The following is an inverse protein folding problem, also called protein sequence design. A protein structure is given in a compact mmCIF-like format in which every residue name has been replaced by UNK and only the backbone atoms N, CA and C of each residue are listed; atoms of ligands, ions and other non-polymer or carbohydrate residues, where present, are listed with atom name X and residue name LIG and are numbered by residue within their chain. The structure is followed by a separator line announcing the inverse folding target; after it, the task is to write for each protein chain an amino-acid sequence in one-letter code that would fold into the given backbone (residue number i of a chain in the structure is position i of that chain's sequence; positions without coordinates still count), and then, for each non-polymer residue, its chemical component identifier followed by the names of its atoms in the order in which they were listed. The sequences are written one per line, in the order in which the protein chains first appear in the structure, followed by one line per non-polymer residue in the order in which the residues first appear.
data_IF_872806890180
#
_entry.id   IF_872806890180
#
_cell.length_a   1.000
_cell.length_b   1.000
_cell.length_c   1.000
_cell.angle_alpha   90.00
_cell.angle_beta   90.00
_cell.angle_gamma   90.00
#
_symmetry.space_group_name_H-M   'P 1'
#
loop_
_entity.id
_entity.type
_entity.pdbx_description
1 polymer ?
#
# COMPACT_ATOMS: atom_id res chain seq x y z
N UNK A 1 -8.03 0.05 10.47
CA UNK A 1 -7.49 1.45 10.24
C UNK A 1 -6.88 1.58 8.85
N UNK A 2 -5.62 0.05 9.30
CA UNK A 2 -4.64 -0.03 7.80
C UNK A 2 -5.37 0.76 6.14
N UNK A 3 -6.13 0.10 5.99
CA UNK A 3 -7.17 0.45 4.63
C UNK A 3 -7.45 1.41 4.46
N UNK A 4 -8.15 2.28 5.29
CA UNK A 4 -8.95 3.50 5.41
C UNK A 4 -8.57 4.25 4.39
N UNK A 5 -7.08 5.12 4.47
CA UNK A 5 -6.84 5.94 3.61
C UNK A 5 -6.20 5.64 1.98
N UNK A 6 -5.92 4.49 1.96
CA UNK A 6 -6.13 3.97 1.03
C UNK A 6 -7.18 3.57 -0.31
N UNK A 7 -8.35 3.13 0.60
CA UNK A 7 -9.62 3.23 -0.27
C UNK A 7 -10.17 4.29 -0.30
N UNK A 8 -10.33 5.43 1.11
CA UNK A 8 -10.66 6.46 0.35
C UNK A 8 -9.72 7.34 -1.11
N UNK A 9 -8.49 7.31 -0.95
CA UNK A 9 -7.57 7.93 -2.39
C UNK A 9 -8.62 6.68 -3.40
N UNK A 10 -8.50 5.95 -3.22
CA UNK A 10 -9.50 5.09 -4.66
C UNK A 10 -10.64 5.59 -4.89
N UNK A 11 -11.76 5.96 -3.86
CA UNK A 11 -12.93 6.34 -3.91
C UNK A 11 -12.88 7.61 -4.33
N UNK A 12 -12.07 8.74 -4.32
CA UNK A 12 -12.02 10.03 -4.71
C UNK A 12 -10.90 9.92 -6.39
N UNK A 13 -10.60 9.30 -6.83
CA UNK A 13 -9.57 8.50 -7.54
C UNK A 13 -10.91 8.53 -8.56
N UNK A 14 -11.55 7.50 -8.10
CA UNK A 14 -13.00 7.04 -8.92
C UNK A 14 -13.84 7.65 -9.34
N UNK A 15 -14.06 8.65 -8.70
CA UNK A 15 -15.64 9.42 -8.58
C UNK A 15 -14.73 10.70 -9.76
N UNK A 16 -14.23 11.06 -9.63
CA UNK A 16 -13.17 11.83 -10.69
C UNK A 16 -13.04 11.52 -11.83
N UNK A 17 -12.40 10.19 -11.95
CA UNK A 17 -12.80 9.32 -13.23
C UNK A 17 -13.96 9.35 -14.37
N UNK A 18 -15.30 9.29 -13.00
CA UNK A 18 -16.68 9.17 -13.54
C UNK A 18 -17.28 10.37 -13.92
N UNK A 19 -16.83 11.30 -13.30
CA UNK A 19 -17.46 12.53 -14.37
C UNK A 19 -16.52 13.42 -15.23
N UNK A 20 -15.06 12.78 -15.18
CA UNK A 20 -14.54 13.06 -16.52
C UNK A 20 -14.95 12.38 -17.89
N UNK A 21 -15.50 11.38 -17.43
CA UNK A 21 -16.24 10.34 -18.62
C UNK A 21 -17.48 10.48 -18.79
N UNK A 22 -18.30 11.68 -18.01
CA UNK A 22 -19.71 12.20 -18.61
C UNK A 22 -20.49 10.34 -17.96
N UNK A 23 -20.00 9.87 -17.33
CA UNK A 23 -20.37 8.64 -16.54
C UNK A 23 -21.54 9.18 -15.13
N UNK A 24 -21.18 9.99 -14.73
CA UNK A 24 -21.76 10.85 -13.79
C UNK A 24 -21.98 12.29 -13.75
N UNK A 25 -23.06 13.06 -13.31
CA UNK A 25 -22.82 14.42 -13.76
C UNK A 25 -22.20 14.91 -12.88
N UNK A 26 -21.74 16.03 -13.00
CA UNK A 26 -20.60 16.84 -12.39
C UNK A 26 -20.95 17.91 -11.69
N UNK A 27 -22.47 17.76 -11.32
CA UNK A 27 -22.96 18.22 -9.77
C UNK A 27 -22.64 17.27 -8.97
N UNK A 28 -23.43 15.95 -9.64
CA UNK A 28 -23.23 14.75 -8.82
C UNK A 28 -22.00 14.30 -8.07
N UNK A 29 -21.25 14.24 -9.05
CA UNK A 29 -20.00 14.20 -8.72
C UNK A 29 -19.35 15.12 -8.08
N UNK A 30 -19.22 16.64 -7.92
CA UNK A 30 -18.89 17.57 -7.14
C UNK A 30 -19.29 17.29 -5.90
N UNK A 31 -20.23 17.12 -5.63
CA UNK A 31 -21.63 16.59 -4.20
C UNK A 31 -20.92 15.62 -3.03
N UNK A 32 -20.51 14.06 -4.47
CA UNK A 32 -19.96 12.71 -4.08
C UNK A 32 -18.80 13.55 -3.19
N UNK A 33 -17.80 14.23 -4.03
CA UNK A 33 -16.50 14.21 -3.53
C UNK A 33 -15.92 15.39 -2.34
N UNK A 34 -17.21 16.46 -2.21
CA UNK A 34 -17.06 16.81 -1.45
C UNK A 34 -17.63 15.98 0.28
N UNK A 35 -18.59 15.12 -0.19
CA UNK A 35 -18.78 14.09 1.20
C UNK A 35 -17.52 13.14 0.95
N UNK A 36 -17.04 12.69 0.18
CA UNK A 36 -15.65 11.73 0.49
C UNK A 36 -13.90 13.00 1.10
N UNK A 37 -14.07 14.45 0.83
CA UNK A 37 -13.28 14.67 1.57
C UNK A 37 -13.47 15.18 2.92
N UNK A 38 -14.64 15.27 3.51
CA UNK A 38 -14.68 15.15 4.86
C UNK A 38 -14.64 13.64 5.45
N UNK A 39 -14.51 12.56 5.18
CA UNK A 39 -14.12 11.25 5.44
C UNK A 39 -12.67 10.94 5.16
N UNK A 40 -12.18 11.80 4.60
CA UNK A 40 -10.71 11.73 3.95
C UNK A 40 -9.64 12.48 4.85
N UNK A 41 -8.26 12.03 5.53
CA UNK A 41 -7.29 10.76 5.14
C UNK A 41 -8.20 9.97 6.34
N UNK A 42 -8.91 10.37 7.31
CA UNK A 42 -9.01 9.53 8.12
C UNK A 42 -10.88 9.31 9.11
N UNK A 43 -11.23 8.40 9.31
CA UNK A 43 -12.20 8.52 9.77
C UNK A 43 -13.07 9.54 10.15
N UNK A 44 -14.12 10.41 10.08
CA UNK A 44 -14.87 10.56 11.52
C UNK A 44 -15.09 10.29 12.69
N UNK A 45 -14.79 11.05 14.11
CA UNK A 45 -15.34 11.11 15.39
C UNK A 45 -16.09 9.73 15.34
N UNK A 46 -17.59 10.65 14.72
CA UNK A 46 -19.03 10.30 14.81
C UNK A 46 -18.93 8.63 14.14
N UNK A 47 -17.84 8.14 13.26
CA UNK A 47 -17.99 6.91 12.40
C UNK A 47 -17.74 5.48 13.15
N UNK A 48 -18.63 5.34 13.30
CA UNK A 48 -19.39 3.82 14.18
C UNK A 48 -18.77 2.67 13.28
N UNK A 49 -17.93 1.85 13.40
CA UNK A 49 -18.57 0.41 12.44
C UNK A 49 -19.37 0.04 13.30
N UNK A 50 -20.15 -0.54 12.25
CA UNK A 50 -21.77 -1.65 12.42
C UNK A 50 -21.35 -3.20 11.96
N UNK A 51 -20.66 -3.98 12.71
CA UNK A 51 -20.67 -5.52 12.20
C UNK A 51 -22.02 -6.14 11.53
N UNK A 52 -23.26 -5.54 11.34
CA UNK A 52 -24.34 -6.17 10.72
C UNK A 52 -24.10 -5.60 9.24
N UNK A 53 -23.37 -4.25 9.03
CA UNK A 53 -22.92 -3.94 7.32
C UNK A 53 -21.77 -4.57 7.10
N UNK A 54 -21.07 -5.45 7.63
CA UNK A 54 -20.28 -6.50 6.79
C UNK A 54 -18.59 -5.78 7.50
N UNK A 55 -18.12 -5.67 6.28
CA UNK A 55 -16.84 -4.99 6.07
C UNK A 55 -16.75 -3.42 6.30
N UNK A 56 -15.20 -2.69 6.07
CA UNK A 56 -15.27 -1.17 6.17
C UNK A 56 -15.82 -0.29 4.99
N UNK A 57 -16.03 -1.25 3.40
CA UNK A 57 -16.55 -0.31 2.21
C UNK A 57 -17.21 0.03 2.75
N UNK A 58 -18.60 -1.36 3.11
CA UNK A 58 -20.09 -1.26 3.53
C UNK A 58 -20.66 -0.20 4.55
N UNK A 59 -19.32 -0.18 5.15
CA UNK A 59 -19.82 1.18 6.18
C UNK A 59 -19.73 2.21 5.88
N UNK A 60 -18.20 2.57 5.53
CA UNK A 60 -18.54 3.65 4.86
C UNK A 60 -19.57 4.28 3.53
N UNK A 61 -19.75 3.19 2.86
CA UNK A 61 -20.58 3.67 1.93
C UNK A 61 -22.14 4.31 2.50
N UNK A 62 -22.47 3.32 4.06
CA UNK A 62 -23.44 3.71 4.99
C UNK A 62 -23.76 5.18 4.82
N UNK A 63 -22.40 5.28 5.43
CA UNK A 63 -21.88 6.38 6.02
C UNK A 63 -22.17 7.87 5.18
N UNK A 64 -22.00 7.51 3.87
CA UNK A 64 -21.63 8.58 2.73
C UNK A 64 -23.16 8.77 2.51
N UNK A 65 -23.51 8.16 2.41
CA UNK A 65 -25.09 8.01 1.84
C UNK A 65 -26.17 8.75 3.17
N UNK A 66 -25.67 8.96 4.35
CA UNK A 66 -26.26 9.55 5.22
C UNK A 66 -25.96 11.38 5.01
N UNK A 67 -24.86 11.54 4.21
CA UNK A 67 -23.96 12.59 3.51
C UNK A 67 -24.59 13.33 2.63
N UNK A 68 -24.72 12.38 1.02
CA UNK A 68 -25.29 12.66 0.27
C UNK A 68 -26.41 11.69 -0.58
N UNK A 69 -27.10 12.30 -1.08
CA UNK A 69 -28.35 10.91 -2.03
C UNK A 69 -26.56 10.63 -3.57
N UNK A 70 -26.29 11.79 -3.83
CA UNK A 70 -25.16 11.17 -4.84
C UNK A 70 -24.13 10.05 -4.23
N UNK A 71 -24.18 9.74 -3.10
CA UNK A 71 -23.53 8.14 -2.94
C UNK A 71 -23.92 6.88 -3.58
N UNK A 72 -25.18 7.23 -3.83
CA UNK A 72 -25.24 5.92 -5.25
C UNK A 72 -24.64 5.74 -6.29
N UNK A 73 -23.76 7.38 -6.30
CA UNK A 73 -22.76 6.97 -7.70
C UNK A 73 -21.27 5.77 -7.55
N UNK A 74 -21.33 6.05 -6.22
CA UNK A 74 -19.77 5.94 -5.67
C UNK A 74 -19.70 3.78 -6.25
N UNK A 75 -20.89 3.10 -6.75
CA UNK A 75 -20.01 1.80 -6.95
C UNK A 75 -20.49 1.91 -8.80
N UNK A 76 -20.55 2.89 -9.40
CA UNK A 76 -20.99 3.07 -10.49
C UNK A 76 -19.55 2.50 -11.76
N UNK A 77 -20.01 1.11 -12.37
CA UNK A 77 -18.93 0.55 -13.18
C UNK A 77 -18.01 -0.12 -11.97
N UNK A 78 -17.46 -0.26 -10.76
CA UNK A 78 -16.96 -0.89 -9.66
C UNK A 78 -17.49 -2.15 -8.97
N UNK A 79 -16.48 -3.01 -8.93
CA UNK A 79 -16.65 -3.65 -7.88
C UNK A 79 -16.36 -3.09 -6.36
N UNK A 80 -17.11 -3.49 -5.23
CA UNK A 80 -16.96 -3.18 -3.71
C UNK A 80 -14.96 -3.62 -3.65
N UNK A 81 -14.53 -4.96 -4.37
CA UNK A 81 -13.28 -5.43 -3.80
C UNK A 81 -12.11 -4.58 -4.81
N UNK A 82 -12.95 -3.81 -5.68
CA UNK A 82 -11.51 -3.31 -6.21
C UNK A 82 -10.73 -1.90 -5.39
N UNK A 83 -11.67 -0.91 -4.53
CA UNK A 83 -11.41 -0.58 -3.54
C UNK A 83 -10.75 -0.88 -2.06
N UNK A 84 -10.82 -1.96 -2.31
CA UNK A 84 -10.48 -2.54 -0.79
C UNK A 84 -8.84 -3.05 -1.57
N UNK A 85 -9.16 -4.04 -2.08
CA UNK A 85 -7.69 -3.91 -2.97
C UNK A 85 -6.73 -2.87 -3.34
N UNK A 86 -7.48 -1.93 -4.01
CA UNK A 86 -6.08 -0.69 -4.14
C UNK A 86 -5.77 0.04 -2.72
N UNK A 87 -6.66 -0.09 -1.67
CA UNK A 87 -6.56 0.22 -0.36
C UNK A 87 -5.15 -0.30 0.49
N UNK A 88 -5.54 -2.02 -0.05
CA UNK A 88 -4.19 -3.30 0.59
C UNK A 88 -3.24 -2.93 0.45
N UNK A 89 -3.00 -2.90 -1.63
CA UNK A 89 -2.28 -2.50 -2.13
C UNK A 89 -1.23 -1.37 -2.01
N UNK A 90 -1.98 -0.19 -1.39
CA UNK A 90 -1.28 1.10 -1.03
C UNK A 90 -0.47 0.97 0.24
N UNK A 91 -1.30 0.57 0.84
CA UNK A 91 -1.03 0.18 2.56
C UNK A 91 0.30 -1.06 2.26
N UNK A 92 0.70 -2.06 1.55
CA UNK A 92 1.59 -2.73 1.62
C UNK A 92 3.17 -2.35 0.49
N UNK A 93 2.58 -1.02 -0.24
CA UNK A 93 3.66 -0.12 -0.68
C UNK A 93 4.38 0.79 -0.27
N UNK A 94 3.48 1.22 1.14
CA UNK A 94 4.20 1.66 2.28
C UNK A 94 5.02 0.98 3.34
N UNK A 95 4.52 -0.08 3.67
CA UNK A 95 4.99 -1.16 4.07
C UNK A 95 6.56 -1.67 3.72
N UNK A 96 6.61 -1.85 2.56
CA UNK A 96 8.05 -2.29 1.29
C UNK A 96 8.68 -0.97 1.43
N UNK A 97 8.60 0.15 1.42
CA UNK A 97 9.31 1.28 1.39
C UNK A 97 9.70 1.68 2.90
N UNK A 98 9.33 0.98 3.73
CA UNK A 98 10.03 1.27 5.27
C UNK A 98 10.75 -0.04 6.02
N UNK A 99 10.52 -1.19 5.14
CA UNK A 99 11.40 -2.22 5.31
C UNK A 99 12.57 -1.73 4.17
N UNK A 100 12.65 -1.61 2.75
CA UNK A 100 13.57 -0.96 2.09
C UNK A 100 14.41 -0.06 3.20
N UNK A 101 13.82 0.81 3.63
CA UNK A 101 14.64 1.90 4.39
C UNK A 101 15.21 1.30 5.53
N UNK A 102 14.81 0.27 6.61
CA UNK A 102 15.27 -0.24 7.64
C UNK A 102 16.52 -1.23 6.94
N UNK A 103 16.06 -1.97 6.12
CA UNK A 103 17.37 -3.31 5.39
C UNK A 103 18.74 -1.89 4.64
N UNK A 104 18.13 -0.89 3.90
CA UNK A 104 19.30 0.22 4.08
C UNK A 104 20.25 0.57 4.91
N UNK A 105 19.27 0.70 6.05
CA UNK A 105 20.36 1.48 7.56
C UNK A 105 20.87 0.26 8.02
N UNK A 106 20.23 -1.29 7.70
CA UNK A 106 21.13 -2.03 8.66
C UNK A 106 22.15 -2.75 7.89
N UNK A 107 22.15 -2.16 6.56
CA UNK A 107 23.27 -2.80 5.96
C UNK A 107 24.52 -1.83 5.60
N UNK A 108 24.64 -0.03 5.59
CA UNK A 108 25.00 0.79 5.68
C UNK A 108 25.59 0.21 7.15
N UNK A 109 25.24 0.31 8.41
CA UNK A 109 25.96 -0.14 9.62
C UNK A 109 26.97 -1.44 9.60
N UNK A 110 26.42 -2.49 9.04
CA UNK A 110 27.17 -3.54 8.86
C UNK A 110 28.10 -3.24 8.11
N UNK A 111 28.18 -2.51 7.33
CA UNK A 111 29.75 -2.09 6.02
C UNK A 111 30.64 -0.98 6.22
N UNK A 112 29.85 -0.47 7.47
CA UNK A 112 30.18 0.87 8.05
C UNK A 112 31.40 0.28 9.22
N UNK A 113 30.92 -0.94 10.15
CA UNK A 113 31.70 -1.91 11.02
C UNK A 113 32.69 -2.61 10.61
N UNK A 114 31.97 -3.43 9.37
CA UNK A 114 33.11 -3.92 8.29
C UNK A 114 34.32 -3.20 8.02
N UNK A 115 34.30 -2.14 7.33
CA UNK A 115 35.38 -1.14 6.81
C UNK A 115 36.25 -0.60 8.57
N UNK A 116 35.64 -0.88 9.53
CA UNK A 116 36.26 -0.46 11.02
C UNK A 116 37.07 -1.56 11.69
N UNK A 117 36.64 -2.33 11.31
CA UNK A 117 37.29 -3.75 11.28
C UNK A 117 37.81 -4.79 10.45
N UNK A 118 38.33 -4.33 9.47
CA UNK A 118 38.75 -5.31 8.02
C UNK A 118 40.06 -5.76 8.39
N UNK A 119 41.01 -4.90 9.43
CA UNK A 119 42.15 -6.09 9.78
C UNK A 119 42.00 -6.59 11.56
N UNK A 120 40.88 -6.38 12.01
CA UNK A 120 40.54 -7.23 13.34
C UNK A 120 40.73 -8.45 13.23
N UNK A 121 41.94 -9.44 13.55
CA UNK A 121 41.94 -10.54 13.58
C UNK A 121 40.74 -11.22 14.15
N UNK A 122 39.68 -12.36 13.86
CA UNK A 122 39.07 -13.10 14.53
C UNK A 122 39.02 -14.51 13.66
N UNK A 123 38.38 -15.23 14.90
CA UNK A 123 38.48 -16.65 14.95
C UNK A 123 37.54 -16.87 14.40
N UNK A 124 37.25 -17.71 13.25
CA UNK A 124 35.76 -18.31 12.42
C UNK A 124 35.84 -19.54 12.94
N UNK A 125 34.34 -19.68 13.12
CA UNK A 125 34.09 -21.00 13.95
C UNK A 125 33.06 -21.80 12.79
N UNK A 126 33.18 -23.34 13.27
CA UNK A 126 32.15 -24.38 12.96
C UNK A 126 31.98 -25.17 14.15
N UNK A 127 30.62 -25.80 13.82
CA UNK A 127 29.92 -26.31 14.77
C UNK A 127 30.20 -25.58 16.50
N UNK A 128 30.44 -24.79 16.72
CA UNK A 128 30.82 -24.24 18.08
C UNK A 128 32.36 -24.16 18.48
N UNK A 129 33.59 -25.01 17.48
CA UNK A 129 34.78 -24.97 17.69
C UNK A 129 35.07 -23.74 16.83
N UNK A 130 36.64 -23.08 17.27
CA UNK A 130 37.56 -22.58 16.35
C UNK A 130 37.84 -23.26 15.07
N UNK A 131 37.96 -22.88 13.92
CA UNK A 131 37.83 -23.32 12.72
C UNK A 131 39.58 -22.45 12.24
N UNK A 132 39.05 -21.47 11.19
CA UNK A 132 40.78 -20.99 10.84
C UNK A 132 40.24 -18.89 11.18
N UNK A 133 41.41 -18.22 10.63
CA UNK A 133 41.37 -17.35 11.03
C UNK A 133 41.17 -15.89 10.02
N UNK A 134 40.07 -15.03 10.48
CA UNK A 134 39.56 -14.44 9.36
C UNK A 134 40.02 -12.77 9.74
N UNK A 135 39.23 -12.02 9.44
CA UNK A 135 38.76 -10.48 9.79
C UNK A 135 37.33 -10.65 10.34
N UNK A 136 37.17 -9.91 11.52
CA UNK A 136 35.94 -9.53 11.89
C UNK A 136 34.83 -8.66 10.81
N UNK A 137 36.19 -7.78 10.24
CA UNK A 137 34.89 -7.10 9.18
C UNK A 137 34.28 -8.04 7.94
N UNK A 138 35.56 -9.10 7.53
CA UNK A 138 34.89 -10.28 6.93
C UNK A 138 33.72 -10.96 6.90
N UNK A 139 33.77 -11.09 8.22
CA UNK A 139 32.52 -12.12 9.35
C UNK A 139 31.07 -10.76 8.94
N UNK A 140 31.48 -9.16 9.41
CA UNK A 140 30.43 -8.70 9.20
C UNK A 140 29.53 -8.49 7.80
N UNK A 141 30.49 -8.63 6.66
CA UNK A 141 29.66 -8.76 5.48
C UNK A 141 28.67 -10.54 5.06
N UNK A 142 29.22 -11.10 6.02
CA UNK A 142 27.92 -11.99 6.31
C UNK A 142 26.83 -11.79 5.97
N UNK A 143 26.05 -10.60 6.60
CA UNK A 143 25.55 -10.11 7.07
C UNK A 143 25.29 -8.84 5.91
N UNK A 144 25.65 -8.41 5.65
CA UNK A 144 25.65 -6.52 4.79
C UNK A 144 25.03 -7.70 3.27
N UNK A 145 25.79 -8.59 3.02
CA UNK A 145 25.79 -9.29 1.54
C UNK A 145 23.90 -9.99 1.65
N UNK A 146 23.26 -10.73 2.28
CA UNK A 146 21.64 -10.94 2.41
C UNK A 146 21.19 -9.82 2.49
N UNK A 147 21.15 -8.68 2.97
CA UNK A 147 20.37 -7.79 3.36
C UNK A 147 20.35 -6.53 2.31
N UNK A 148 21.50 -6.78 1.05
CA UNK A 148 21.52 -6.38 -0.19
C UNK A 148 20.25 -7.25 -0.96
N UNK A 149 20.70 -8.62 -1.00
CA UNK A 149 19.64 -9.21 -1.85
C UNK A 149 17.87 -9.16 -1.28
N UNK A 150 18.18 -9.24 -0.16
CA UNK A 150 16.51 -8.57 0.60
C UNK A 150 16.03 -7.14 0.36
N UNK A 151 17.10 -6.24 0.21
CA UNK A 151 16.77 -5.22 -0.60
C UNK A 151 16.22 -4.97 -2.56
N UNK A 152 16.55 -5.75 -3.07
CA UNK A 152 16.56 -6.13 -4.70
C UNK A 152 15.08 -7.40 -4.43
N UNK A 153 15.09 -7.85 -3.09
CA UNK A 153 13.44 -8.98 -3.48
C UNK A 153 12.20 -7.71 -2.65
N UNK A 154 12.35 -6.64 -1.87
CA UNK A 154 11.75 -5.65 -1.61
C UNK A 154 11.73 -4.69 -2.56
N UNK A 155 12.27 -4.45 -3.51
CA UNK A 155 11.97 -3.63 -4.44
C UNK A 155 11.07 -4.38 -5.57
N UNK A 156 11.45 -5.37 -6.14
CA UNK A 156 10.73 -6.61 -6.51
C UNK A 156 9.45 -7.01 -6.32
N UNK A 157 9.11 -6.88 -4.99
CA UNK A 157 7.58 -7.02 -4.59
C UNK A 157 6.96 -5.49 -4.20
N UNK A 158 7.84 -4.34 -4.16
CA UNK A 158 6.94 -3.22 -4.67
C UNK A 158 6.68 -2.87 -6.18
N UNK A 159 7.22 -3.08 -7.13
CA UNK A 159 6.76 -3.12 -8.21
C UNK A 159 5.55 -4.00 -8.62
N UNK A 160 5.65 -4.94 -8.41
CA UNK A 160 4.13 -5.76 -8.15
C UNK A 160 3.22 -5.45 -7.36
N UNK A 161 3.30 -5.32 -6.12
CA UNK A 161 2.25 -4.37 -5.62
C UNK A 161 2.45 -2.74 -6.47
N UNK A 162 2.66 -2.07 -7.08
CA UNK A 162 2.71 -1.04 -7.72
C UNK A 162 1.61 -0.97 -8.56
N UNK A 163 0.85 -1.61 -8.79
CA UNK A 163 -0.12 -2.26 -10.25
C UNK A 163 -1.70 -2.17 -9.63
N UNK A 164 -2.39 -1.05 -10.22
CA UNK A 164 -3.82 -0.76 -9.59
C UNK A 164 -4.53 -2.10 -10.18
N UNK A 165 -5.28 -2.36 -9.49
CA UNK A 165 -6.85 -3.51 -10.06
C UNK A 165 -7.82 -2.74 -10.35
N UNK A 166 -7.58 -1.42 -10.23
CA UNK A 166 -8.93 -0.61 -10.79
C UNK A 166 -9.57 -0.79 -12.29
N UNK A 167 -10.84 -0.96 -12.72
CA UNK A 167 -11.39 -1.00 -14.02
C UNK A 167 -11.41 -2.96 -14.07
N UNK A 168 -11.43 -3.65 -13.59
CA UNK A 168 -11.61 -4.98 -13.12
C UNK A 168 -12.76 -5.14 -13.24
N UNK A 169 -13.72 -4.39 -12.58
CA UNK A 169 -15.27 -5.19 -12.29
C UNK A 169 -15.21 -6.20 -11.55
N UNK A 170 -16.79 -6.72 -11.39
CA UNK A 170 -16.65 -8.13 -10.48
C UNK A 170 -16.25 -9.43 -11.07
N UNK A 171 -16.29 -9.55 -12.29
CA UNK A 171 -16.02 -10.44 -13.07
C UNK A 171 -15.08 -11.10 -14.26
N UNK A 172 -15.97 -9.86 -15.48
CA UNK A 172 -15.11 -9.37 -16.90
C UNK A 172 -15.39 -8.17 -17.10
N UNK A 173 -14.92 -7.12 -16.01
CA UNK A 173 -15.44 -5.63 -16.05
C UNK A 173 -16.46 -4.82 -16.24
N UNK A 174 -16.54 -3.85 -16.70
CA UNK A 174 -17.76 -2.54 -16.41
C UNK A 174 -18.19 -2.64 -18.63
N UNK A 175 -19.28 -2.91 -18.80
CA UNK A 175 -19.98 -2.13 -19.73
C UNK A 175 -19.86 -0.28 -19.75
N UNK A 176 -19.75 0.02 -18.71
CA UNK A 176 -19.53 1.71 -18.59
C UNK A 176 -18.15 1.80 -19.26
N UNK A 177 -17.69 3.26 -19.81
CA UNK A 177 -16.59 3.48 -20.75
C UNK A 177 -16.01 3.91 -19.67
N UNK A 178 -15.25 3.15 -18.67
CA UNK A 178 -14.14 3.19 -17.88
C UNK A 178 -12.94 3.62 -18.36
N UNK A 179 -12.22 4.77 -17.99
CA UNK A 179 -10.66 5.00 -18.27
C UNK A 179 -10.09 4.61 -17.05
N UNK A 180 -9.38 3.14 -17.70
CA UNK A 180 -8.70 2.50 -16.91
C UNK A 180 -7.41 3.15 -16.61
N UNK A 181 -6.73 3.76 -17.86
CA UNK A 181 -5.60 4.39 -17.41
C UNK A 181 -4.91 5.60 -16.45
N UNK A 182 -6.60 6.36 -16.79
CA UNK A 182 -6.77 7.13 -15.68
C UNK A 182 -7.05 6.68 -14.24
N UNK A 183 -7.51 5.52 -13.88
CA UNK A 183 -7.59 4.66 -12.74
C UNK A 183 -5.96 4.44 -11.98
#
# INVERSE_FOLDING_TARGET
AILYEGMSLADLAHVIMLVETDIVPREAGGELLAALLTIHPAPPLDFALDPALGDLYSNREAYLRMLTPAAGWLSAGRARREATTIGYRLAVRGRLLALAAALGDCAAAALDLAEKHRATLFPDYTYLQPAQPTTFGHYLLTFAYPLLRDLDRARAAFARANVSPAGSGSVNGSRLPLDRARL
#
